data_IF_590743602337
#
_entry.id   IF_590743602337
#
_cell.length_a   1.000
_cell.length_b   1.000
_cell.length_c   1.000
_cell.angle_alpha   90.00
_cell.angle_beta   90.00
_cell.angle_gamma   90.00
#
_symmetry.space_group_name_H-M   'P 1'
#
loop_
_entity.id
_entity.type
_entity.pdbx_description
1 polymer ?
#
# COMPACT_ATOMS: atom_id res chain seq x y z
N UNK A 1 2.61 11.05 12.83
CA UNK A 1 3.44 10.72 12.23
C UNK A 1 3.77 9.53 12.05
N UNK A 2 3.30 8.75 10.75
CA UNK A 2 3.27 7.47 11.13
C UNK A 2 4.19 6.97 9.98
N UNK A 3 4.62 5.99 10.21
CA UNK A 3 6.27 5.28 9.50
C UNK A 3 5.47 4.10 8.09
N UNK A 4 4.35 3.25 8.33
CA UNK A 4 3.51 2.92 7.49
C UNK A 4 2.40 3.97 6.72
N UNK A 5 2.39 4.46 6.87
CA UNK A 5 1.39 5.35 6.18
C UNK A 5 1.81 6.66 5.15
N UNK A 6 1.30 6.81 3.71
CA UNK A 6 1.83 8.48 2.93
C UNK A 6 0.35 9.01 2.79
N UNK A 7 0.73 10.38 2.48
CA UNK A 7 -0.54 11.02 1.79
C UNK A 7 -0.25 11.12 0.37
N UNK A 8 -1.16 11.05 -0.40
CA UNK A 8 -1.40 10.81 -1.77
C UNK A 8 -2.47 11.76 -1.99
N UNK A 9 -2.45 12.46 -2.86
CA UNK A 9 -3.09 13.15 -4.08
C UNK A 9 -3.22 12.70 -5.31
N UNK A 10 -4.56 12.73 -5.60
CA UNK A 10 -5.21 11.95 -6.88
C UNK A 10 -6.37 12.65 -7.57
N UNK A 11 -6.70 12.68 -8.85
CA UNK A 11 -8.14 12.60 -9.38
C UNK A 11 -9.19 12.41 -8.08
N UNK A 12 -10.02 13.04 -8.19
CA UNK A 12 -11.18 12.97 -7.76
C UNK A 12 -12.70 12.87 -7.98
N UNK A 13 -12.74 12.76 -9.61
CA UNK A 13 -13.98 12.71 -10.32
C UNK A 13 -14.04 10.71 -10.57
N UNK A 14 -12.88 10.16 -10.86
CA UNK A 14 -12.89 8.45 -11.27
C UNK A 14 -13.18 8.01 -10.42
N UNK A 15 -14.23 7.21 -9.88
CA UNK A 15 -13.58 6.67 -8.15
C UNK A 15 -12.61 5.11 -8.54
N UNK A 16 -12.81 4.47 -9.80
CA UNK A 16 -11.74 3.48 -10.23
C UNK A 16 -10.19 3.91 -10.31
N UNK A 17 -10.13 5.27 -9.94
CA UNK A 17 -8.74 5.60 -9.78
C UNK A 17 -8.27 5.40 -8.26
N UNK A 18 -8.83 5.01 -7.43
CA UNK A 18 -8.47 4.59 -5.98
C UNK A 18 -8.48 2.75 -5.91
N UNK A 19 -9.41 2.12 -6.75
CA UNK A 19 -8.90 0.54 -6.66
C UNK A 19 -7.79 0.38 -7.59
N UNK A 20 -7.66 1.54 -8.64
CA UNK A 20 -6.24 1.51 -9.52
C UNK A 20 -4.90 1.56 -8.84
N UNK A 21 -5.01 2.61 -7.91
CA UNK A 21 -4.15 2.88 -6.51
C UNK A 21 -3.56 1.32 -6.15
N UNK A 22 -4.42 0.70 -5.55
CA UNK A 22 -4.87 0.12 -4.11
C UNK A 22 -4.04 -1.18 -5.28
N UNK A 23 -4.73 -1.91 -6.57
CA UNK A 23 -4.39 -2.85 -7.45
C UNK A 23 -2.71 -2.97 -7.97
N UNK A 24 -2.18 -1.61 -7.84
CA UNK A 24 -0.90 -1.32 -8.65
C UNK A 24 0.17 -1.22 -7.13
N UNK A 25 0.08 -0.68 -5.84
CA UNK A 25 0.45 -1.12 -4.19
C UNK A 25 0.40 -2.46 -4.83
N UNK A 26 -0.14 -3.28 -4.32
CA UNK A 26 -0.49 -4.85 -3.73
C UNK A 26 0.53 -5.57 -4.93
N UNK A 27 0.24 -5.09 -6.04
CA UNK A 27 1.53 -6.44 -6.69
C UNK A 27 2.64 -5.62 -6.89
N UNK A 28 3.30 -4.64 -6.45
CA UNK A 28 4.55 -3.67 -6.72
C UNK A 28 5.21 -4.21 -5.40
N UNK A 29 4.51 -4.06 -4.43
CA UNK A 29 4.73 -4.51 -2.86
C UNK A 29 3.86 -5.76 -2.04
N UNK A 30 3.90 -7.05 -2.54
CA UNK A 30 3.16 -7.85 -1.74
C UNK A 30 3.39 -7.99 -0.68
N UNK A 31 2.43 -8.21 0.08
CA UNK A 31 2.60 -8.54 1.59
C UNK A 31 3.10 -9.33 2.17
N UNK A 32 3.06 -10.82 1.48
CA UNK A 32 3.98 -11.96 1.32
C UNK A 32 5.11 -12.37 1.09
N UNK A 33 5.40 -11.08 0.64
CA UNK A 33 6.98 -11.16 0.48
C UNK A 33 8.03 -11.56 1.41
N UNK A 34 9.45 -12.68 1.18
CA UNK A 34 10.77 -12.56 2.46
C UNK A 34 11.14 -10.96 3.01
N UNK A 35 10.23 -10.13 3.41
CA UNK A 35 11.13 -8.55 3.88
C UNK A 35 11.99 -9.10 5.34
N UNK A 36 12.91 -8.53 5.87
CA UNK A 36 13.89 -8.52 6.34
C UNK A 36 13.23 -7.64 7.67
N UNK A 37 12.17 -6.66 7.45
CA UNK A 37 11.21 -6.13 8.34
C UNK A 37 10.16 -7.07 8.56
N UNK A 38 10.09 -7.57 10.22
CA UNK A 38 8.65 -8.98 9.61
C UNK A 38 8.57 -8.90 11.27
N UNK A 39 9.15 -8.13 12.32
CA UNK A 39 8.86 -8.12 13.66
C UNK A 39 7.77 -6.97 13.97
N UNK A 40 6.67 -6.97 13.19
CA UNK A 40 5.74 -5.73 13.38
C UNK A 40 4.47 -7.09 13.19
N UNK A 41 4.39 -8.05 12.18
CA UNK A 41 3.77 -8.92 12.12
C UNK A 41 3.44 -8.95 10.48
N UNK A 42 2.67 -9.90 9.78
CA UNK A 42 2.00 -9.48 8.12
C UNK A 42 0.73 -8.61 8.34
N UNK A 43 0.37 -8.02 8.85
CA UNK A 43 -0.68 -6.78 8.57
C UNK A 43 0.46 -5.49 8.35
N UNK A 44 1.42 -5.13 8.85
CA UNK A 44 2.69 -4.02 8.39
C UNK A 44 3.37 -4.15 7.32
N UNK A 45 3.88 -5.57 6.85
CA UNK A 45 4.78 -5.70 5.92
C UNK A 45 4.15 -6.94 4.94
#
# INVERSE_FOLDING_TARGET
LHTSASLALNESWDPDVRDDMEMMLNKIIPEDMPYRHSCEGPDDM
#
